data_IF_074148368590
#
_entry.id   IF_074148368590
#
_cell.length_a   1.000
_cell.length_b   1.000
_cell.length_c   1.000
_cell.angle_alpha   90.00
_cell.angle_beta   90.00
_cell.angle_gamma   90.00
#
_symmetry.space_group_name_H-M   'P 1'
#
loop_
_entity.id
_entity.type
_entity.pdbx_description
1 polymer ?
#
# COMPACT_ATOMS: atom_id res chain seq x y z
N UNK A 1 -32.02 6.76 11.01
CA UNK A 1 -30.18 6.55 10.85
C UNK A 1 -30.68 5.66 11.61
N UNK A 2 -30.46 4.16 11.25
CA UNK A 2 -29.92 3.14 12.31
C UNK A 2 -28.75 2.40 12.09
N UNK A 3 -27.91 2.58 13.04
CA UNK A 3 -26.61 1.70 12.82
C UNK A 3 -27.03 0.37 13.39
N UNK A 4 -26.38 -0.50 12.60
CA UNK A 4 -26.91 -2.13 13.05
C UNK A 4 -25.71 -2.40 14.07
N UNK A 5 -26.29 -2.98 15.44
CA UNK A 5 -25.65 -3.61 16.45
C UNK A 5 -25.73 -4.95 15.89
N UNK A 6 -24.57 -5.22 15.79
CA UNK A 6 -24.17 -6.43 16.03
C UNK A 6 -24.27 -7.51 17.26
N UNK A 7 -25.18 -7.95 17.96
CA UNK A 7 -24.83 -8.04 19.31
C UNK A 7 -23.93 -9.85 19.35
N UNK A 8 -23.62 -9.57 20.45
CA UNK A 8 -22.45 -11.20 20.30
C UNK A 8 -22.98 -11.38 21.81
N UNK A 9 -23.41 -12.86 22.30
CA UNK A 9 -23.86 -12.99 23.53
C UNK A 9 -22.90 -14.01 23.91
N UNK A 10 -22.14 -13.58 24.94
CA UNK A 10 -21.33 -14.59 25.65
C UNK A 10 -22.11 -14.99 26.81
N UNK A 11 -22.35 -16.50 27.14
CA UNK A 11 -22.66 -17.16 27.88
C UNK A 11 -21.93 -17.53 28.88
N UNK A 12 -21.52 -16.99 30.37
CA UNK A 12 -20.94 -17.53 31.42
C UNK A 12 -22.11 -18.50 31.93
N UNK A 13 -21.16 -19.56 32.45
CA UNK A 13 -21.64 -20.06 33.90
C UNK A 13 -21.57 -20.37 35.07
N UNK A 14 -21.90 -19.78 36.08
CA UNK A 14 -21.54 -19.69 37.41
C UNK A 14 -21.96 -21.27 37.84
N UNK A 15 -20.71 -21.35 39.21
CA UNK A 15 -21.14 -23.12 39.92
C UNK A 15 -22.44 -22.85 40.34
N UNK A 16 -23.55 -22.08 40.18
CA UNK A 16 -24.65 -22.19 40.84
C UNK A 16 -25.50 -22.54 39.66
N UNK A 17 -25.63 -22.85 38.51
CA UNK A 17 -26.60 -23.49 37.52
C UNK A 17 -27.11 -21.56 36.81
N UNK A 18 -26.82 -20.60 37.43
CA UNK A 18 -27.67 -19.07 36.75
C UNK A 18 -27.16 -18.91 35.58
N UNK A 19 -27.72 -18.60 34.35
CA UNK A 19 -27.06 -18.19 33.26
C UNK A 19 -27.64 -16.52 32.99
N UNK A 20 -26.31 -15.72 33.08
CA UNK A 20 -26.44 -14.58 32.81
C UNK A 20 -26.33 -14.03 31.44
N UNK A 21 -26.96 -13.53 30.94
CA UNK A 21 -26.06 -12.76 29.68
C UNK A 21 -26.05 -11.54 29.67
N UNK A 22 -24.93 -11.33 29.78
CA UNK A 22 -24.57 -10.12 29.58
C UNK A 22 -24.30 -9.30 27.72
N UNK A 23 -24.86 -8.48 27.57
CA UNK A 23 -25.50 -7.92 26.98
C UNK A 23 -24.26 -6.24 26.77
N UNK A 24 -23.17 -6.75 26.45
CA UNK A 24 -21.87 -5.47 26.12
C UNK A 24 -21.95 -5.71 24.71
N UNK A 25 -22.62 -3.99 24.30
CA UNK A 25 -22.60 -3.76 22.97
C UNK A 25 -20.56 -3.71 22.63
N UNK A 26 -20.08 -5.19 21.75
CA UNK A 26 -19.19 -5.00 21.32
C UNK A 26 -18.95 -3.84 20.49
N UNK A 27 -18.64 -2.83 20.55
CA UNK A 27 -18.02 -1.59 19.44
C UNK A 27 -16.55 -2.08 18.59
N UNK A 28 -17.32 -2.62 17.51
CA UNK A 28 -16.41 -2.82 16.21
C UNK A 28 -15.93 -1.40 15.81
N UNK A 29 -14.37 -0.94 16.36
CA UNK A 29 -14.61 0.07 15.38
C UNK A 29 -14.87 0.55 13.68
N UNK A 30 -15.77 1.25 13.45
CA UNK A 30 -16.19 1.13 12.28
C UNK A 30 -14.54 1.55 11.64
N UNK A 31 -14.45 0.61 10.38
CA UNK A 31 -13.47 0.68 9.47
C UNK A 31 -13.55 1.58 8.84
N UNK A 32 -12.44 2.94 9.26
CA UNK A 32 -12.97 3.99 8.42
C UNK A 32 -12.48 3.44 6.78
N UNK A 33 -13.66 4.44 6.38
CA UNK A 33 -13.57 4.25 4.59
C UNK A 33 -12.56 4.55 3.85
N UNK A 34 -11.56 4.10 3.56
CA UNK A 34 -10.81 4.97 2.60
C UNK A 34 -10.95 5.89 2.06
N UNK A 35 -10.07 7.24 2.35
CA UNK A 35 -10.92 8.60 1.43
C UNK A 35 -9.42 9.09 0.88
N UNK A 36 -10.17 9.36 -0.94
CA UNK A 36 -8.80 10.22 -1.31
C UNK A 36 -9.18 11.43 -1.94
N UNK A 37 -8.83 12.47 -2.03
CA UNK A 37 -9.14 13.91 -2.99
C UNK A 37 -7.48 14.06 -3.48
N UNK A 38 -7.77 13.90 -5.17
CA UNK A 38 -7.14 14.54 -6.29
C UNK A 38 -7.43 15.71 -6.53
N UNK A 39 -6.54 16.69 -6.68
CA UNK A 39 -6.54 17.98 -7.61
C UNK A 39 -6.12 18.13 -8.38
N UNK A 40 -6.64 19.15 -9.82
CA UNK A 40 -5.54 19.20 -11.04
C UNK A 40 -4.58 20.33 -10.41
N UNK A 41 -4.44 21.02 -9.47
CA UNK A 41 -3.58 21.95 -9.33
C UNK A 41 -2.46 21.91 -8.01
N UNK A 42 -1.64 22.58 -7.99
CA UNK A 42 -0.78 22.67 -6.46
C UNK A 42 -1.53 23.30 -5.44
N UNK A 43 -1.12 22.89 -4.23
CA UNK A 43 -1.59 23.51 -2.75
C UNK A 43 -3.38 23.11 -2.91
N UNK A 44 -4.07 22.58 -3.23
CA UNK A 44 -5.34 21.63 -3.00
C UNK A 44 -6.01 23.14 -4.04
N UNK A 45 -5.99 23.07 -4.85
CA UNK A 45 -6.53 24.12 -5.92
C UNK A 45 -7.16 23.70 -6.73
N UNK A 46 -7.92 24.61 -7.96
CA UNK A 46 -8.50 23.58 -9.19
C UNK A 46 -9.65 22.67 -8.81
N UNK A 47 -10.40 21.83 -9.84
CA UNK A 47 -10.90 20.90 -9.89
C UNK A 47 -10.30 19.43 -8.83
N UNK A 48 -11.47 19.38 -8.56
CA UNK A 48 -11.06 17.71 -7.40
C UNK A 48 -12.33 16.95 -8.15
N UNK A 49 -11.30 15.95 -7.23
CA UNK A 49 -12.14 14.17 -7.34
C UNK A 49 -12.05 13.63 -6.27
N UNK A 50 -12.89 13.57 -5.27
CA UNK A 50 -13.06 11.87 -4.79
C UNK A 50 -12.96 10.76 -4.40
N UNK A 51 -12.49 9.73 -4.23
CA UNK A 51 -12.46 8.55 -4.59
C UNK A 51 -12.35 7.60 -2.79
N UNK A 52 -13.53 6.93 -2.83
CA UNK A 52 -12.89 6.06 -1.97
C UNK A 52 -13.27 4.94 -1.82
N UNK A 53 -12.85 3.98 -3.06
CA UNK A 53 -12.58 2.73 -3.64
C UNK A 53 -11.38 2.48 -4.92
N UNK A 54 -10.93 1.44 -5.16
CA UNK A 54 -10.33 1.19 -6.81
C UNK A 54 -11.01 1.87 -7.88
N UNK A 55 -10.40 2.67 -8.51
CA UNK A 55 -10.84 3.69 -9.53
C UNK A 55 -9.45 2.77 -10.84
N UNK A 56 -10.33 1.88 -12.18
CA UNK A 56 -9.44 1.67 -13.04
C UNK A 56 -9.40 2.89 -14.01
N UNK A 57 -10.00 3.94 -14.15
CA UNK A 57 -9.99 5.25 -15.02
C UNK A 57 -10.34 6.42 -14.22
N UNK A 58 -8.90 7.32 -14.01
CA UNK A 58 -9.75 8.52 -13.93
C UNK A 58 -9.70 9.52 -14.72
N UNK A 59 -10.08 9.15 -15.89
CA UNK A 59 -9.68 10.53 -17.21
C UNK A 59 -10.93 11.20 -16.98
N UNK A 60 -12.06 10.37 -16.99
CA UNK A 60 -13.38 11.47 -16.96
C UNK A 60 -13.09 12.47 -16.19
N UNK A 61 -12.51 12.16 -14.68
CA UNK A 61 -12.76 13.15 -13.38
C UNK A 61 -11.96 14.51 -13.51
N UNK A 62 -10.64 14.18 -13.78
CA UNK A 62 -9.67 14.99 -14.08
C UNK A 62 -9.18 15.04 -15.08
N UNK A 63 -7.54 16.35 -15.63
CA UNK A 63 -7.48 15.85 -17.16
C UNK A 63 -5.45 15.81 -16.40
N UNK A 64 -5.00 16.60 -14.82
CA UNK A 64 -4.00 16.61 -14.10
C UNK A 64 -3.98 16.71 -13.05
N UNK A 65 -3.03 15.99 -12.66
CA UNK A 65 -3.09 15.93 -10.47
C UNK A 65 -1.84 16.35 -10.16
N UNK A 66 -1.79 17.68 -9.34
CA UNK A 66 -0.79 18.33 -9.02
C UNK A 66 -0.84 18.52 -7.52
N UNK A 67 -1.69 18.03 -7.16
CA UNK A 67 -1.96 17.78 -5.14
C UNK A 67 -3.03 16.49 -4.65
N UNK A 68 -2.94 16.06 -4.03
CA UNK A 68 -3.65 15.30 -2.92
C UNK A 68 -3.55 15.31 -1.58
N UNK A 69 -4.87 14.62 -1.14
CA UNK A 69 -4.87 14.88 0.19
C UNK A 69 -5.47 13.00 0.52
N UNK A 70 -4.55 12.55 1.31
CA UNK A 70 -5.30 10.88 1.79
C UNK A 70 -5.76 11.51 3.01
N UNK A 71 -7.00 11.48 3.16
CA UNK A 71 -7.80 11.79 4.17
C UNK A 71 -7.71 10.02 5.39
N UNK A 72 -7.82 9.07 4.68
CA UNK A 72 -7.89 7.46 5.52
C UNK A 72 -7.07 6.57 4.45
N UNK A 73 -6.88 5.44 4.80
CA UNK A 73 -6.53 4.63 4.06
C UNK A 73 -4.84 4.51 3.64
N UNK A 74 -4.74 3.61 2.76
CA UNK A 74 -3.43 3.64 2.09
C UNK A 74 -3.80 3.15 0.68
N UNK A 75 -2.88 4.34 -0.20
CA UNK A 75 -3.29 4.16 -2.14
C UNK A 75 -2.24 3.76 -2.47
N UNK A 76 -2.16 2.65 -3.81
CA UNK A 76 -1.19 3.14 -4.61
C UNK A 76 -2.04 3.82 -6.07
N UNK A 77 -1.22 4.74 -6.53
CA UNK A 77 -1.62 5.36 -7.36
C UNK A 77 -0.72 5.12 -8.73
N UNK A 78 -1.10 4.92 -9.84
CA UNK A 78 -1.13 4.39 -10.99
C UNK A 78 -1.18 5.96 -12.30
N UNK A 79 0.10 5.96 -13.48
CA UNK A 79 0.15 7.04 -14.52
C UNK A 79 -0.32 6.90 -15.16
N UNK A 80 -1.11 5.78 -15.91
CA UNK A 80 -1.67 5.11 -16.33
C UNK A 80 -3.31 4.27 -15.98
N UNK A 81 -4.05 4.62 -17.21
CA UNK A 81 -5.29 3.31 -16.88
C UNK A 81 -5.15 2.17 -16.42
N UNK A 82 -6.02 1.33 -16.09
CA UNK A 82 -5.83 -0.16 -15.38
C UNK A 82 -4.76 -0.40 -15.42
N UNK A 83 -4.12 0.55 -14.00
CA UNK A 83 -3.04 0.65 -13.15
C UNK A 83 -1.43 -0.52 -13.37
N UNK A 84 -1.38 0.86 -14.43
CA UNK A 84 -0.28 0.40 -15.22
C UNK A 84 0.66 1.83 -15.49
N UNK A 85 1.81 1.66 -15.76
CA UNK A 85 2.94 2.75 -15.95
C UNK A 85 3.45 2.92 -14.09
N UNK A 86 4.07 4.37 -14.23
CA UNK A 86 4.21 4.52 -12.49
C UNK A 86 3.52 4.58 -11.29
N UNK A 87 4.04 3.91 -10.59
CA UNK A 87 3.20 3.64 -9.51
C UNK A 87 3.55 4.51 -8.07
N UNK A 88 2.85 4.75 -7.50
CA UNK A 88 3.01 5.55 -5.79
C UNK A 88 2.08 5.07 -4.68
N UNK A 89 2.57 5.23 -4.16
CA UNK A 89 2.26 4.63 -2.65
C UNK A 89 2.37 6.09 -1.76
N UNK A 90 0.84 6.07 -1.61
CA UNK A 90 0.59 7.33 -0.46
C UNK A 90 -0.39 6.56 0.66
N UNK A 91 -0.03 7.21 1.76
CA UNK A 91 -0.21 6.98 3.20
C UNK A 91 -0.89 8.23 3.57
N UNK A 92 -1.71 8.37 4.85
CA UNK A 92 -2.73 9.77 5.00
C UNK A 92 -1.61 10.43 5.22
N UNK A 93 -2.24 11.64 4.47
CA UNK A 93 -1.29 12.96 4.35
C UNK A 93 -1.91 13.89 3.37
N UNK A 94 -0.96 15.16 3.09
CA UNK A 94 -1.03 16.30 2.58
C UNK A 94 -0.17 16.52 1.47
N UNK A 95 0.04 16.35 0.28
CA UNK A 95 1.18 16.19 -0.98
C UNK A 95 0.77 17.33 -1.27
N UNK A 96 1.27 18.69 -1.36
CA UNK A 96 0.83 20.08 -2.32
C UNK A 96 1.39 20.07 -3.82
N UNK A 97 2.19 19.38 -3.91
CA UNK A 97 2.71 18.96 -4.93
C UNK A 97 3.09 17.78 -5.65
N UNK A 98 3.08 17.25 -6.88
CA UNK A 98 3.74 15.79 -7.46
C UNK A 98 5.14 15.08 -7.16
N UNK A 99 5.94 16.50 -6.27
CA UNK A 99 6.81 15.90 -5.95
C UNK A 99 7.17 14.96 -4.46
N UNK A 100 6.12 15.66 -3.92
CA UNK A 100 5.82 14.98 -2.48
C UNK A 100 5.43 13.48 -2.76
N UNK A 101 5.18 13.33 -3.82
CA UNK A 101 4.89 11.78 -3.38
C UNK A 101 6.08 11.02 -4.63
N UNK A 102 7.47 11.67 -4.78
CA UNK A 102 8.09 11.64 -5.98
C UNK A 102 7.60 11.06 -7.29
N UNK A 103 6.81 12.10 -7.50
CA UNK A 103 5.88 11.57 -9.34
C UNK A 103 6.68 12.78 -9.90
N UNK A 104 6.92 11.94 -11.01
CA UNK A 104 7.70 11.90 -11.87
C UNK A 104 7.09 13.00 -13.14
N UNK A 105 5.79 12.83 -13.23
CA UNK A 105 4.90 13.95 -14.06
C UNK A 105 3.42 13.76 -13.34
N UNK A 106 2.44 14.90 -13.84
CA UNK A 106 1.63 15.27 -12.97
C UNK A 106 -0.08 14.42 -13.54
N UNK A 107 0.16 13.24 -13.70
CA UNK A 107 -0.52 12.13 -14.64
C UNK A 107 -0.43 11.06 -13.80
N UNK A 108 -2.04 10.69 -13.21
CA UNK A 108 -2.35 10.05 -12.17
C UNK A 108 -4.11 9.61 -13.11
N UNK A 109 -3.81 8.39 -13.15
CA UNK A 109 -5.17 7.85 -14.16
C UNK A 109 -5.43 6.95 -13.42
N UNK A 110 -5.29 5.61 -12.49
CA UNK A 110 -5.54 5.01 -11.53
C UNK A 110 -5.34 4.84 -10.63
N UNK A 111 -6.40 4.25 -9.43
CA UNK A 111 -5.84 4.19 -7.86
C UNK A 111 -6.51 3.01 -7.12
N UNK A 112 -6.08 2.48 -6.47
CA UNK A 112 -6.17 1.12 -5.30
C UNK A 112 -5.95 1.45 -4.08
N UNK A 113 -6.94 1.08 -3.28
CA UNK A 113 -6.79 1.49 -2.03
C UNK A 113 -6.68 0.05 -1.60
N UNK A 114 -5.83 -0.70 -0.25
CA UNK A 114 -5.63 -1.24 0.36
C UNK A 114 -5.74 -1.16 1.88
N UNK A 115 -6.14 -1.93 2.51
CA UNK A 115 -6.62 -2.10 4.28
C UNK A 115 -5.42 -2.71 5.09
N UNK A 116 -4.72 -3.00 5.74
CA UNK A 116 -3.97 -3.48 6.31
C UNK A 116 -4.16 -3.34 7.96
N UNK A 117 -3.88 -4.56 8.78
CA UNK A 117 -3.90 -4.36 10.49
C UNK A 117 -2.73 -4.23 10.04
N UNK A 118 -1.46 -3.17 10.90
CA UNK A 118 -0.29 -2.95 11.23
C UNK A 118 0.34 -4.18 12.42
N UNK A 119 -0.57 -4.80 12.70
CA UNK A 119 -0.62 -5.74 13.88
C UNK A 119 0.50 -7.39 13.77
N UNK A 120 1.36 -6.73 12.65
CA UNK A 120 1.56 -8.56 11.42
C UNK A 120 3.14 -8.03 11.87
N UNK A 121 4.13 -9.60 11.42
CA UNK A 121 5.01 -9.58 11.28
C UNK A 121 5.02 -9.07 9.61
N UNK A 122 6.84 -8.36 9.30
CA UNK A 122 6.75 -7.77 8.36
C UNK A 122 7.77 -9.04 7.62
N UNK A 123 8.09 -9.87 6.66
CA UNK A 123 9.43 -10.69 5.93
C UNK A 123 9.18 -10.61 4.53
N UNK A 124 10.04 -10.46 4.08
CA UNK A 124 10.18 -10.38 2.70
C UNK A 124 11.98 -10.99 2.47
N UNK A 125 11.09 -12.18 0.98
CA UNK A 125 12.74 -12.62 0.53
C UNK A 125 13.05 -11.97 -0.54
N UNK A 126 14.13 -11.78 -1.27
CA UNK A 126 14.80 -11.74 -2.30
C UNK A 126 15.89 -12.16 -2.77
N UNK A 127 15.72 -12.69 -4.06
CA UNK A 127 16.48 -14.02 -4.92
C UNK A 127 17.76 -12.72 -5.95
N UNK A 128 18.31 -13.62 -6.61
CA UNK A 128 19.31 -13.58 -7.15
C UNK A 128 19.26 -13.64 -8.75
N UNK A 129 18.52 -15.16 -8.64
CA UNK A 129 17.45 -15.43 -10.38
C UNK A 129 16.13 -15.28 -10.09
N UNK A 130 15.69 -15.75 -11.33
CA UNK A 130 14.10 -15.92 -11.19
C UNK A 130 13.83 -17.01 -10.56
N UNK A 131 12.44 -17.52 -10.17
CA UNK A 131 11.75 -18.42 -9.97
C UNK A 131 13.32 -18.92 -8.85
N UNK A 132 12.72 -18.10 -7.70
CA UNK A 132 13.50 -18.11 -6.21
C UNK A 132 14.75 -18.90 -6.07
N UNK A 133 15.20 -18.74 -7.52
CA UNK A 133 16.67 -19.38 -7.60
C UNK A 133 18.25 -18.71 -6.97
N UNK A 134 18.98 -19.54 -6.80
CA UNK A 134 20.49 -18.36 -6.67
C UNK A 134 20.54 -18.28 -5.36
N UNK A 135 21.38 -16.81 -4.77
CA UNK A 135 21.11 -16.33 -3.51
C UNK A 135 19.64 -15.58 -3.17
N UNK A 136 19.54 -16.04 -1.85
CA UNK A 136 18.34 -15.58 -1.14
C UNK A 136 18.76 -15.12 -0.26
N UNK A 137 18.25 -13.59 0.49
CA UNK A 137 18.14 -13.11 1.48
C UNK A 137 16.40 -13.04 2.11
N UNK A 138 16.56 -12.84 3.23
CA UNK A 138 15.44 -12.65 4.33
C UNK A 138 15.58 -11.12 4.73
N UNK A 139 14.51 -10.11 4.78
CA UNK A 139 14.71 -9.05 5.84
C UNK A 139 12.60 -9.06 6.54
N UNK A 140 13.26 -8.71 7.30
CA UNK A 140 11.76 -7.89 8.62
C UNK A 140 11.99 -6.54 8.45
N UNK A 141 12.81 -5.85 8.68
CA UNK A 141 13.09 -4.04 8.69
C UNK A 141 13.26 -4.12 7.31
N UNK A 142 13.43 -2.31 7.25
CA UNK A 142 13.47 -1.56 5.73
C UNK A 142 14.73 -2.12 5.35
N UNK A 143 15.14 -1.53 4.18
CA UNK A 143 16.71 -1.49 3.44
C UNK A 143 17.09 -0.69 2.76
N UNK A 144 17.56 0.43 3.01
CA UNK A 144 18.33 1.39 2.42
C UNK A 144 19.18 1.40 1.04
N UNK A 145 20.09 0.80 1.58
CA UNK A 145 20.38 -0.15 0.04
C UNK A 145 20.59 -1.86 -0.14
N UNK A 146 20.16 -1.93 -1.39
CA UNK A 146 20.42 -3.64 -1.24
C UNK A 146 21.69 -4.04 -1.33
N UNK A 147 22.29 -2.95 -2.03
CA UNK A 147 23.71 -3.56 -2.33
C UNK A 147 24.59 -3.79 -1.19
N UNK A 148 24.32 -2.89 -0.22
CA UNK A 148 25.32 -3.32 1.18
C UNK A 148 24.82 -4.78 1.66
N UNK A 149 23.89 -5.31 1.27
CA UNK A 149 23.43 -6.82 2.14
C UNK A 149 23.43 -7.69 0.67
N UNK A 150 23.23 -7.88 -0.21
CA UNK A 150 23.23 -8.52 -1.54
C UNK A 150 24.35 -9.07 -2.23
N UNK A 151 25.25 -8.00 -2.58
CA UNK A 151 26.42 -7.53 -3.61
C UNK A 151 25.57 -7.44 -4.96
N UNK A 152 24.25 -7.34 -5.42
CA UNK A 152 23.79 -6.92 -6.22
C UNK A 152 22.68 -6.08 -6.48
N UNK A 153 22.28 -4.99 -7.09
CA UNK A 153 21.38 -4.31 -7.13
C UNK A 153 20.20 -4.81 -8.22
N UNK A 154 20.52 -5.97 -8.41
CA UNK A 154 19.30 -6.85 -9.31
C UNK A 154 18.82 -7.79 -8.72
N UNK A 155 17.52 -7.54 -8.66
CA UNK A 155 16.72 -8.66 -7.80
C UNK A 155 15.63 -9.39 -9.01
N UNK A 156 15.83 -10.56 -8.82
CA UNK A 156 14.62 -11.19 -10.02
C UNK A 156 13.72 -11.85 -10.02
N UNK A 157 13.51 -12.28 -8.68
CA UNK A 157 12.28 -12.76 -7.89
C UNK A 157 12.26 -12.91 -6.37
N UNK A 158 11.09 -12.43 -5.95
CA UNK A 158 10.35 -12.17 -4.55
C UNK A 158 9.71 -12.64 -4.39
N UNK A 159 9.17 -12.95 -2.59
CA UNK A 159 8.66 -13.75 -1.74
C UNK A 159 8.00 -12.86 -0.64
N UNK A 160 7.54 -12.28 -0.86
CA UNK A 160 6.44 -11.04 -0.14
C UNK A 160 5.53 -12.01 1.08
N UNK A 161 6.32 -12.25 2.23
CA UNK A 161 5.65 -13.66 3.41
C UNK A 161 4.54 -13.07 3.77
N UNK A 162 4.92 -11.87 5.22
CA UNK A 162 4.07 -11.15 5.17
C UNK A 162 4.40 -9.29 5.65
N UNK A 163 3.51 -8.75 5.69
CA UNK A 163 2.93 -7.16 5.43
C UNK A 163 3.10 -7.37 3.66
N UNK A 164 2.89 -5.44 3.81
CA UNK A 164 3.23 -4.77 2.78
C UNK A 164 4.59 -4.06 2.73
N UNK A 165 4.77 -4.05 1.43
CA UNK A 165 6.22 -3.61 0.82
C UNK A 165 6.24 -2.66 0.01
N UNK A 166 6.95 -1.27 0.01
CA UNK A 166 7.49 -0.92 -1.58
C UNK A 166 8.46 -0.94 -1.95
N UNK A 167 8.98 -1.31 -3.18
CA UNK A 167 10.21 -1.40 -4.24
C UNK A 167 10.72 -0.40 -4.20
N UNK A 168 12.28 0.22 -4.21
CA UNK A 168 12.78 1.15 -5.18
C UNK A 168 13.56 1.03 -6.18
N UNK A 169 13.54 1.69 -7.14
CA UNK A 169 14.50 1.12 -8.17
C UNK A 169 16.18 2.14 -7.73
N UNK A 170 16.44 3.11 -6.89
CA UNK A 170 17.50 3.26 -6.14
C UNK A 170 17.90 3.27 -4.74
N UNK A 171 18.65 3.17 -4.42
CA UNK A 171 19.16 3.44 -2.99
C UNK A 171 18.62 4.98 -2.41
N UNK A 172 18.11 4.64 -1.04
CA UNK A 172 17.56 5.83 -0.15
C UNK A 172 16.19 6.31 -0.52
N UNK A 173 15.54 4.81 -0.87
CA UNK A 173 13.66 5.23 -1.46
C UNK A 173 13.62 6.17 -2.19
N UNK A 174 14.60 6.28 -3.70
CA UNK A 174 14.16 7.17 -4.89
C UNK A 174 14.15 6.37 -5.85
N UNK A 175 13.84 6.92 -6.73
CA UNK A 175 13.05 6.16 -8.02
C UNK A 175 11.87 6.02 -8.15
N UNK A 176 11.88 4.66 -9.54
CA UNK A 176 10.42 4.39 -9.42
C UNK A 176 10.22 3.18 -8.13
N UNK A 177 8.68 3.35 -8.03
CA UNK A 177 8.38 2.59 -7.05
C UNK A 177 7.57 1.51 -7.22
N UNK A 178 7.25 0.48 -6.59
CA UNK A 178 6.52 -1.04 -7.21
C UNK A 178 5.94 -1.08 -5.25
N UNK A 179 4.87 -1.53 -5.72
CA UNK A 179 4.09 -1.75 -4.18
C UNK A 179 3.49 -3.42 -4.68
N UNK A 180 3.99 -4.20 -3.29
CA UNK A 180 4.46 -5.16 -3.07
C UNK A 180 3.23 -6.00 -1.91
N UNK A 181 2.13 -6.46 -2.37
CA UNK A 181 1.34 -7.35 -1.52
C UNK A 181 2.03 -8.96 -0.95
N UNK A 182 1.25 -9.32 -0.37
CA UNK A 182 1.88 -11.15 0.59
C UNK A 182 1.73 -11.00 -1.03
N UNK A 183 2.70 -12.58 -1.46
CA UNK A 183 2.53 -13.38 -2.61
C UNK A 183 3.66 -13.70 -2.85
N UNK A 184 3.81 -14.25 -4.32
CA UNK A 184 5.23 -15.00 -4.82
C UNK A 184 5.01 -14.33 -6.23
N UNK A 185 6.38 -13.38 -6.65
CA UNK A 185 6.72 -12.53 -7.57
C UNK A 185 7.92 -13.26 -8.29
N UNK A 186 7.97 -14.59 -9.35
CA UNK A 186 8.51 -15.29 -10.49
C UNK A 186 9.40 -14.38 -10.61
N UNK A 187 9.29 -13.44 -11.51
CA UNK A 187 10.23 -12.45 -11.92
C UNK A 187 9.76 -11.00 -12.11
N UNK A 188 10.90 -10.15 -11.85
CA UNK A 188 10.64 -8.89 -11.89
C UNK A 188 9.10 -7.92 -12.47
N UNK A 189 9.03 -8.47 -13.72
CA UNK A 189 7.66 -7.82 -14.25
C UNK A 189 6.39 -8.39 -13.65
N UNK A 190 6.39 -9.39 -12.51
CA UNK A 190 5.51 -9.32 -11.90
C UNK A 190 5.48 -8.48 -10.87
N UNK A 191 6.04 -7.32 -10.72
CA UNK A 191 5.81 -6.37 -9.80
C UNK A 191 5.71 -5.18 -10.74
N UNK A 192 5.78 -5.19 -11.92
CA UNK A 192 5.20 -4.24 -12.93
C UNK A 192 7.01 -3.42 -13.08
N UNK A 193 8.01 -4.43 -13.37
CA UNK A 193 9.10 -3.39 -13.18
C UNK A 193 9.46 -3.88 -14.23
N UNK A 194 10.42 -3.27 -15.43
CA UNK A 194 10.85 -3.24 -16.14
C UNK A 194 12.49 -4.04 -16.49
N UNK A 195 12.81 -3.61 -15.68
CA UNK A 195 14.25 -4.40 -15.09
C UNK A 195 14.23 -4.88 -13.49
N UNK A 196 15.44 -5.79 -13.78
CA UNK A 196 15.73 -6.20 -12.56
C UNK A 196 16.36 -5.23 -11.11
N UNK A 197 16.46 -4.01 -11.30
CA UNK A 197 17.58 -3.44 -10.67
C UNK A 197 16.66 -2.93 -9.44
N UNK A 198 16.82 -3.41 -8.14
CA UNK A 198 15.85 -2.55 -6.52
C UNK A 198 17.15 -2.63 -5.99
N UNK A 199 17.51 -0.88 -5.48
CA UNK A 199 18.36 -0.75 -4.81
C UNK A 199 18.00 -0.23 -3.28
N UNK A 200 16.11 -0.08 -3.07
CA UNK A 200 15.92 -0.34 -1.63
C UNK A 200 14.37 -0.99 -1.44
N UNK A 201 14.26 -0.53 -0.24
CA UNK A 201 12.78 -1.39 -0.03
C UNK A 201 12.69 -0.88 1.64
N UNK A 202 11.59 -0.25 1.79
CA UNK A 202 10.64 -0.29 3.57
C UNK A 202 9.40 -0.89 3.42
N UNK A 203 8.49 -1.66 4.14
CA UNK A 203 7.39 -1.73 5.21
C UNK A 203 6.62 -0.30 4.93
N UNK A 204 5.45 -1.38 4.70
CA UNK A 204 4.20 0.16 4.80
C UNK A 204 3.72 0.32 5.86
N UNK A 205 3.76 0.71 7.21
CA UNK A 205 3.34 1.16 8.27
C UNK A 205 2.37 2.16 8.78
N UNK A 206 2.22 2.74 8.24
CA UNK A 206 1.42 4.08 8.43
C UNK A 206 0.03 3.56 7.79
N UNK A 207 -1.29 3.78 8.02
CA UNK A 207 -2.27 2.94 7.43
C UNK A 207 -3.62 4.09 8.05
#
# INVERSE_FOLDING_TARGET
>A
MDQWIKRVSDVHINKEGAHWVSNVPVLTPLSESAQIIFYEDRNFQGRSYECDADCPDMHPHFSRCNSIKVESGCWVLYEKPNYTGYQYVLTRGEYPDYQRWMGYNDSIRSCRTFSYTSEGPYRIRIYERPNFQGQMMEFSEDCESVQDHFRSRDIYSCNVMDGYWTLYEHPNYRGRQYFMRPGEYRKFSDWGATCATTGSFRRITEF
#
